data_IF_144077411002
#
_entry.id   IF_144077411002
#
_cell.length_a   1.000
_cell.length_b   1.000
_cell.length_c   1.000
_cell.angle_alpha   90.00
_cell.angle_beta   90.00
_cell.angle_gamma   90.00
#
_symmetry.space_group_name_H-M   'P 1'
#
loop_
_entity.id
_entity.type
_entity.pdbx_description
1 polymer ?
#
# COMPACT_ATOMS: atom_id res chain seq x y z
N UNK A 1 13.56 -5.34 16.53
CA UNK A 1 13.59 -4.22 16.14
C UNK A 1 11.55 -3.95 15.54
N UNK A 2 10.93 -3.34 16.19
CA UNK A 2 9.82 -3.55 15.61
C UNK A 2 9.55 -2.45 14.64
N UNK A 3 9.34 -3.17 13.33
CA UNK A 3 9.28 -1.84 11.99
C UNK A 3 7.83 -1.52 12.24
N UNK A 4 7.40 -0.56 12.60
CA UNK A 4 6.09 -0.06 12.23
C UNK A 4 5.62 0.05 10.51
N UNK A 5 4.70 -0.70 10.55
CA UNK A 5 4.11 -1.26 9.29
C UNK A 5 3.16 0.27 8.73
N UNK A 6 3.11 0.99 8.20
CA UNK A 6 2.14 1.73 7.71
C UNK A 6 1.10 0.90 6.06
N UNK A 7 -0.17 0.87 6.75
CA UNK A 7 -0.70 0.38 5.49
C UNK A 7 -1.62 1.52 4.97
N UNK A 8 -2.23 1.38 3.48
CA UNK A 8 -3.05 2.24 3.23
C UNK A 8 -3.99 1.62 2.15
N UNK A 9 -4.99 1.70 2.45
CA UNK A 9 -6.58 1.14 1.74
C UNK A 9 -6.81 2.27 0.40
N UNK A 10 -6.49 1.52 -0.83
CA UNK A 10 -7.18 1.66 -2.10
C UNK A 10 -8.36 2.27 -2.31
N UNK A 11 -8.75 3.93 -2.19
CA UNK A 11 -10.36 3.89 -2.04
C UNK A 11 -10.97 4.48 -3.59
N UNK A 12 -9.96 4.19 -4.95
CA UNK A 12 -10.51 4.21 -6.16
C UNK A 12 -9.60 3.18 -6.94
N UNK A 13 -10.27 2.48 -7.96
CA UNK A 13 -9.08 2.07 -8.95
C UNK A 13 -8.05 3.06 -9.36
N UNK A 14 -6.76 2.36 -9.50
CA UNK A 14 -6.07 3.52 -10.63
C UNK A 14 -5.12 2.85 -11.62
N UNK A 15 -5.54 3.00 -12.92
CA UNK A 15 -4.88 1.62 -13.81
C UNK A 15 -3.26 1.73 -13.79
N UNK A 16 -2.61 2.77 -13.20
CA UNK A 16 -1.44 2.95 -13.34
C UNK A 16 -0.46 3.88 -15.00
N UNK A 17 0.12 3.81 -15.29
CA UNK A 17 0.20 4.94 -16.46
C UNK A 17 0.94 3.86 -17.83
N UNK A 18 0.54 4.05 -18.84
CA UNK A 18 0.86 3.01 -19.63
C UNK A 18 2.31 3.22 -19.86
N UNK A 19 2.99 2.28 -20.50
CA UNK A 19 5.02 2.49 -20.43
C UNK A 19 5.46 3.25 -19.45
N UNK A 20 4.91 3.36 -18.21
CA UNK A 20 5.71 3.57 -17.34
C UNK A 20 5.12 2.84 -15.59
N UNK A 21 6.69 2.15 -15.56
CA UNK A 21 6.70 0.88 -14.89
C UNK A 21 6.62 1.58 -13.27
N UNK A 22 6.95 2.64 -13.00
CA UNK A 22 6.81 3.44 -11.62
C UNK A 22 5.54 3.57 -11.50
N UNK A 23 4.26 3.32 -12.39
CA UNK A 23 3.30 3.18 -11.56
C UNK A 23 2.34 2.25 -11.75
N UNK A 24 2.04 1.78 -10.84
CA UNK A 24 1.90 0.13 -10.69
C UNK A 24 0.06 0.31 -10.79
N UNK A 25 -0.92 -0.79 -11.01
CA UNK A 25 -1.55 -0.91 -11.56
C UNK A 25 -3.08 -1.23 -10.13
N UNK A 26 -3.22 -0.45 -9.15
CA UNK A 26 -4.12 -0.72 -8.19
C UNK A 26 -5.96 -0.82 -8.52
N UNK A 27 -6.65 -1.70 -7.30
CA UNK A 27 -8.24 -1.71 -7.13
C UNK A 27 -8.36 -1.23 -5.66
N UNK A 28 -9.40 -0.45 -5.88
CA UNK A 28 -10.18 -0.13 -4.65
C UNK A 28 -10.61 -1.54 -4.06
N UNK A 29 -10.20 -1.06 -2.53
CA UNK A 29 -10.24 -2.39 -1.53
C UNK A 29 -8.87 -2.81 -1.37
N UNK A 30 -8.04 -2.73 -2.08
CA UNK A 30 -6.41 -3.53 -1.73
C UNK A 30 -6.09 -2.49 -0.32
N UNK A 31 -5.19 -3.32 -0.24
CA UNK A 31 -4.43 -2.89 1.77
C UNK A 31 -3.35 -2.75 1.06
N UNK A 32 -2.43 -2.10 0.33
CA UNK A 32 -0.92 -2.28 0.42
C UNK A 32 -0.02 -1.42 1.29
N UNK A 33 1.16 -1.64 1.56
CA UNK A 33 2.06 -1.31 2.46
C UNK A 33 2.72 -0.02 2.03
N UNK A 34 2.83 0.75 2.67
CA UNK A 34 3.21 2.09 2.69
C UNK A 34 5.07 2.30 2.52
N UNK A 35 5.18 2.46 1.26
CA UNK A 35 6.86 2.93 1.89
C UNK A 35 7.56 3.97 1.66
N UNK A 36 7.02 5.01 0.85
CA UNK A 36 7.72 6.23 0.64
C UNK A 36 6.22 7.53 0.69
N UNK A 37 6.40 8.65 1.35
CA UNK A 37 5.44 9.60 1.03
C UNK A 37 5.65 11.15 0.09
N UNK A 38 5.67 11.20 -0.77
CA UNK A 38 6.26 12.28 -1.72
C UNK A 38 4.55 13.28 -2.09
N UNK A 39 4.80 14.79 -2.41
CA UNK A 39 3.90 15.65 -2.08
C UNK A 39 2.44 15.12 -2.89
N UNK A 40 2.61 14.48 -4.17
CA UNK A 40 1.44 14.23 -4.85
C UNK A 40 1.28 12.44 -4.51
N UNK A 41 2.04 11.85 -4.60
CA UNK A 41 2.55 10.53 -5.09
C UNK A 41 3.03 9.59 -3.89
N UNK A 42 2.48 8.76 -3.68
CA UNK A 42 2.84 7.58 -2.57
C UNK A 42 3.13 6.20 -3.39
N UNK A 43 4.66 6.07 -2.70
CA UNK A 43 5.17 4.60 -3.19
C UNK A 43 4.72 3.59 -2.45
N UNK A 44 4.05 2.65 -2.92
CA UNK A 44 3.31 1.50 -2.13
C UNK A 44 3.70 -0.30 -2.36
N UNK A 45 3.90 -0.98 -1.95
CA UNK A 45 4.35 -2.45 -2.28
C UNK A 45 3.40 -3.43 -2.12
N UNK A 46 3.03 -3.50 -3.18
CA UNK A 46 1.92 -5.01 -3.43
C UNK A 46 2.83 -5.78 -4.42
N UNK A 47 2.59 -7.56 -3.83
CA UNK A 47 3.19 -8.28 -4.24
C UNK A 47 4.31 -8.29 -4.62
N UNK A 48 5.34 -7.83 -3.90
CA UNK A 48 6.70 -7.24 -4.24
C UNK A 48 7.00 -6.55 -4.86
N UNK A 49 6.07 -6.10 -6.19
CA UNK A 49 6.39 -4.94 -6.31
C UNK A 49 6.21 -3.54 -6.31
N UNK A 50 7.32 -2.28 -6.28
CA UNK A 50 6.86 -1.32 -5.59
C UNK A 50 6.74 0.01 -6.59
N UNK A 51 5.24 0.63 -6.53
CA UNK A 51 4.97 2.09 -7.58
C UNK A 51 4.20 2.88 -6.90
N UNK A 52 3.86 4.12 -7.77
CA UNK A 52 3.74 5.27 -6.94
C UNK A 52 2.07 5.26 -7.34
N UNK A 53 1.47 5.82 -6.61
CA UNK A 53 -0.11 5.43 -6.52
C UNK A 53 -0.12 6.99 -5.95
N UNK A 54 -1.61 8.15 -6.75
CA UNK A 54 -1.92 9.41 -6.61
C UNK A 54 -2.14 9.27 -4.97
N UNK A 55 -1.82 10.28 -4.06
CA UNK A 55 -2.16 10.11 -2.69
C UNK A 55 -3.21 10.37 -2.48
N UNK A 56 -4.23 11.10 -3.25
CA UNK A 56 -5.87 10.92 -3.53
C UNK A 56 -7.10 9.74 -3.54
N UNK A 57 -6.19 8.69 -4.23
CA UNK A 57 -6.52 6.92 -4.26
C UNK A 57 -6.14 6.41 -3.36
N UNK A 58 -5.43 6.87 -2.20
CA UNK A 58 -5.23 6.43 -0.88
C UNK A 58 -5.56 6.76 0.36
N UNK A 59 -6.25 5.72 1.23
CA UNK A 59 -6.99 6.02 2.62
C UNK A 59 -5.87 5.88 3.48
N UNK A 60 -5.45 6.36 4.64
CA UNK A 60 -4.63 5.12 5.94
C UNK A 60 -5.46 4.46 6.21
N UNK A 61 -5.13 3.38 6.61
CA UNK A 61 -5.67 1.81 6.85
C UNK A 61 -5.50 1.84 8.07
N UNK A 62 -6.51 2.23 9.14
CA UNK A 62 -6.51 2.10 10.35
C UNK A 62 -6.70 0.55 10.71
N UNK A 63 -6.67 -0.43 10.07
CA UNK A 63 -7.37 -1.95 10.85
C UNK A 63 -7.15 -1.81 11.87
N UNK A 64 -7.90 -2.85 12.42
CA UNK A 64 -7.52 -2.45 14.49
C UNK A 64 -6.39 -3.37 15.12
N UNK A 65 -5.72 -2.91 15.51
CA UNK A 65 -4.62 -3.18 15.91
C UNK A 65 -4.51 -4.32 16.32
N UNK A 66 -4.08 -5.53 16.25
CA UNK A 66 -4.12 -7.03 16.13
C UNK A 66 -3.09 -7.51 14.88
N UNK A 67 -2.02 -7.08 14.38
CA UNK A 67 -1.15 -8.16 14.34
C UNK A 67 -0.84 -8.81 15.64
N UNK A 68 -1.29 -9.59 15.98
CA UNK A 68 -0.84 -10.43 17.45
C UNK A 68 -0.13 -11.26 16.39
N UNK A 69 1.11 -11.27 16.26
CA UNK A 69 2.03 -11.90 16.09
C UNK A 69 2.06 -13.59 16.87
N UNK A 70 0.74 -14.36 16.12
CA UNK A 70 0.15 -15.65 16.47
C UNK A 70 -0.14 -16.61 14.85
N UNK A 71 0.52 -16.82 14.62
CA UNK A 71 0.58 -18.22 14.62
C UNK A 71 1.89 -19.34 15.28
N UNK A 72 0.83 -20.19 15.39
CA UNK A 72 2.03 -21.52 16.05
C UNK A 72 2.13 -22.36 15.84
N UNK A 73 3.23 -23.08 16.23
CA UNK A 73 3.39 -24.95 16.19
C UNK A 73 4.67 -25.32 15.15
N UNK A 74 5.68 -25.30 15.31
CA UNK A 74 6.02 -26.91 15.87
C UNK A 74 7.05 -27.29 17.16
#
# INVERSE_FOLDING_TARGET
MQTLVELFEVISDYPGKIDDEQYIPVKQGDVDRLIKRDLVYYTVEKGGRKGKVPNGKLKKYEGNKSLSQSQTIS
#
